data_IF_380619787379
#
_entry.id   IF_380619787379
#
_cell.length_a   1.000
_cell.length_b   1.000
_cell.length_c   1.000
_cell.angle_alpha   90.00
_cell.angle_beta   90.00
_cell.angle_gamma   90.00
#
_symmetry.space_group_name_H-M   'P 1'
#
loop_
_entity.id
_entity.type
_entity.pdbx_description
1 polymer ?
#
# COMPACT_ATOMS: atom_id res chain seq x y z
N UNK A 1 0.64 7.42 16.26
CA UNK A 1 -0.52 7.57 15.74
C UNK A 1 -0.33 8.48 14.78
N UNK A 2 -0.28 7.91 13.10
CA UNK A 2 0.49 8.83 12.39
C UNK A 2 -0.82 8.54 11.11
N UNK A 3 -1.37 9.24 10.43
CA UNK A 3 -2.41 9.90 8.98
C UNK A 3 -1.33 10.07 8.02
N UNK A 4 -1.52 8.72 6.90
CA UNK A 4 -1.31 9.08 5.95
C UNK A 4 -2.18 9.23 4.56
N UNK A 5 -1.95 10.78 3.66
CA UNK A 5 -3.04 10.58 2.55
C UNK A 5 -2.47 10.28 1.14
N UNK A 6 -3.02 9.12 0.51
CA UNK A 6 -2.35 8.92 -1.04
C UNK A 6 -2.58 10.02 -1.82
N UNK A 7 -4.09 10.02 -2.07
CA UNK A 7 -4.50 11.46 -2.97
C UNK A 7 -4.12 11.15 -4.21
N UNK A 8 -3.21 10.10 -4.68
CA UNK A 8 -2.43 10.66 -6.14
C UNK A 8 -2.80 8.69 -6.68
N UNK A 9 -3.93 8.33 -7.36
CA UNK A 9 -3.64 6.87 -7.90
C UNK A 9 -2.63 7.20 -9.51
N UNK A 10 -2.50 8.29 -9.38
CA UNK A 10 -1.99 8.35 -10.80
C UNK A 10 0.06 7.93 -11.07
N UNK A 11 -0.49 8.04 -9.55
CA UNK A 11 1.54 7.15 -9.32
C UNK A 11 1.86 5.82 -10.00
N UNK A 12 0.37 5.13 -9.60
CA UNK A 12 0.42 3.32 -11.18
C UNK A 12 0.15 4.21 -12.35
N UNK A 13 1.56 3.84 -12.99
CA UNK A 13 0.50 4.13 -14.63
C UNK A 13 -0.53 2.95 -15.52
N UNK A 14 -1.50 3.33 -15.73
CA UNK A 14 -2.10 3.19 -16.63
C UNK A 14 -2.55 2.16 -17.77
N UNK A 15 -1.20 1.97 -18.09
CA UNK A 15 -0.47 1.62 -19.51
C UNK A 15 0.68 0.74 -19.04
N UNK A 16 0.98 -0.53 -20.16
CA UNK A 16 2.08 -1.02 -20.01
C UNK A 16 2.36 -1.04 -21.44
N UNK A 17 3.87 -1.11 -20.95
CA UNK A 17 5.09 -1.00 -22.44
C UNK A 17 5.57 -2.74 -22.75
N UNK A 18 5.70 -2.90 -23.44
CA UNK A 18 6.26 -4.09 -24.53
C UNK A 18 7.10 -3.94 -25.17
N UNK A 19 8.03 -4.42 -25.90
CA UNK A 19 8.65 -5.14 -26.91
C UNK A 19 8.51 -6.10 -27.63
N UNK A 20 8.02 -5.95 -28.60
CA UNK A 20 8.12 -7.05 -29.65
C UNK A 20 8.85 -8.01 -29.90
N UNK A 21 8.48 -8.69 -30.57
CA UNK A 21 9.51 -9.89 -31.19
C UNK A 21 10.37 -9.44 -32.34
N UNK A 22 10.41 -8.10 -32.45
CA UNK A 22 10.90 -6.94 -33.47
C UNK A 22 11.18 -5.93 -32.84
N UNK A 23 11.38 -5.79 -31.86
CA UNK A 23 12.10 -5.05 -30.89
C UNK A 23 11.33 -3.17 -31.36
N UNK A 24 9.65 -3.42 -31.68
CA UNK A 24 9.40 -2.24 -32.05
C UNK A 24 8.52 -2.42 -30.04
N UNK A 25 8.46 -1.14 -29.96
CA UNK A 25 7.57 -0.69 -28.62
C UNK A 25 6.10 -0.91 -28.86
N UNK A 26 5.24 -2.00 -27.95
CA UNK A 26 3.98 -1.76 -28.09
C UNK A 26 3.22 -1.18 -26.39
N UNK A 27 2.31 -0.52 -26.78
CA UNK A 27 1.68 0.31 -25.47
C UNK A 27 -0.02 -0.74 -25.70
N UNK A 28 -0.30 -0.99 -24.38
CA UNK A 28 -1.47 -1.62 -24.14
C UNK A 28 -2.28 -1.18 -22.25
N UNK A 29 -3.63 -0.71 -22.59
CA UNK A 29 -3.68 -0.85 -21.29
C UNK A 29 -3.38 -1.87 -20.37
N UNK A 30 -3.04 -1.46 -19.11
CA UNK A 30 -2.68 -2.63 -18.02
C UNK A 30 -4.17 -3.34 -17.34
N UNK A 31 -3.72 -4.40 -17.29
CA UNK A 31 -5.03 -5.38 -16.66
C UNK A 31 -5.34 -4.71 -15.31
N UNK A 32 -6.16 -4.16 -15.11
CA UNK A 32 -6.85 -3.83 -13.78
C UNK A 32 -6.26 -4.70 -12.69
N UNK A 33 -6.60 -5.70 -12.43
CA UNK A 33 -5.94 -6.70 -11.47
C UNK A 33 -4.14 -6.26 -11.13
N UNK A 34 -3.71 -5.88 -12.20
CA UNK A 34 -1.96 -5.85 -11.86
C UNK A 34 -1.90 -4.43 -11.56
N UNK A 35 -2.83 -3.71 -12.33
CA UNK A 35 -2.88 -2.10 -11.35
C UNK A 35 -3.33 -2.37 -10.11
N UNK A 36 -4.21 -2.68 -9.59
CA UNK A 36 -4.45 -2.68 -7.99
C UNK A 36 -3.34 -3.63 -7.49
N UNK A 37 -2.68 -4.47 -7.91
CA UNK A 37 -1.66 -5.26 -7.19
C UNK A 37 -0.04 -4.08 -7.20
N UNK A 38 -0.37 -3.49 -7.97
CA UNK A 38 1.42 -2.34 -8.08
C UNK A 38 0.63 -1.40 -7.14
N UNK A 39 -0.93 -0.66 -6.94
CA UNK A 39 -1.18 -0.14 -6.31
C UNK A 39 -1.39 -0.24 -4.72
N UNK A 40 -1.24 -1.55 -4.05
CA UNK A 40 -1.12 -2.39 -2.99
C UNK A 40 -0.40 -2.34 -2.40
N UNK A 41 0.80 -2.85 -3.16
CA UNK A 41 2.39 -2.45 -3.23
C UNK A 41 2.87 -1.36 -2.77
N UNK A 42 2.53 0.03 -3.75
CA UNK A 42 2.61 1.36 -3.34
C UNK A 42 2.33 1.66 -2.07
N UNK A 43 1.01 1.15 -1.75
CA UNK A 43 0.43 1.81 -0.13
C UNK A 43 1.39 1.04 0.40
N UNK A 44 1.15 -0.35 1.00
CA UNK A 44 1.94 -0.98 1.64
C UNK A 44 3.26 -0.43 1.80
N UNK A 45 4.28 -0.07 0.78
CA UNK A 45 5.32 0.05 1.13
C UNK A 45 5.76 2.07 1.60
N UNK A 46 4.72 2.69 1.47
CA UNK A 46 4.89 3.90 1.93
C UNK A 46 4.50 4.18 3.77
N UNK A 47 3.26 2.68 3.87
CA UNK A 47 3.26 2.64 5.06
C UNK A 47 4.19 2.34 5.92
N UNK A 48 4.98 1.14 5.49
CA UNK A 48 6.33 0.40 5.97
C UNK A 48 7.74 1.42 6.24
N UNK A 49 7.48 2.61 5.62
CA UNK A 49 8.52 3.43 4.86
C UNK A 49 8.09 4.74 6.28
N UNK A 50 6.83 5.14 6.34
CA UNK A 50 6.88 6.09 7.45
C UNK A 50 7.20 5.31 8.71
N UNK A 51 6.85 3.88 9.34
CA UNK A 51 6.80 3.52 10.51
C UNK A 51 8.54 3.56 10.59
N UNK A 52 9.75 3.31 9.59
CA UNK A 52 11.25 3.30 9.70
C UNK A 52 11.43 4.86 9.87
N UNK A 53 11.15 5.88 9.22
CA UNK A 53 11.54 7.05 9.30
C UNK A 53 11.23 7.43 10.98
N UNK A 54 9.74 7.13 11.25
CA UNK A 54 10.08 7.34 13.00
C UNK A 54 10.57 6.90 13.72
N UNK A 55 10.76 5.25 13.69
CA UNK A 55 11.77 4.71 14.74
C UNK A 55 12.90 5.10 14.54
N UNK A 56 13.71 6.03 13.12
CA UNK A 56 15.12 6.07 12.92
C UNK A 56 14.70 7.71 13.60
N UNK A 57 13.44 8.73 13.89
CA UNK A 57 14.00 10.02 14.38
C UNK A 57 13.58 10.01 15.64
N UNK A 58 12.69 9.12 16.31
CA UNK A 58 11.98 9.00 17.47
C UNK A 58 11.98 7.75 18.37
N UNK A 59 12.51 7.85 19.80
CA UNK A 59 12.69 6.40 20.11
C UNK A 59 11.18 5.89 21.00
N UNK A 60 10.21 5.72 19.78
CA UNK A 60 9.01 5.09 20.41
C UNK A 60 9.36 3.69 20.24
N UNK A 61 8.24 2.82 21.05
CA UNK A 61 8.46 1.56 20.70
C UNK A 61 7.28 1.08 19.68
N UNK A 62 6.38 1.77 19.14
CA UNK A 62 5.38 1.70 18.47
C UNK A 62 4.78 2.76 17.56
N UNK A 63 4.21 2.38 16.29
CA UNK A 63 4.39 3.13 15.34
C UNK A 63 2.71 2.68 14.99
N UNK A 64 1.47 3.00 15.40
CA UNK A 64 -0.14 3.21 14.13
C UNK A 64 0.18 4.18 13.45
N UNK A 65 0.21 3.16 11.97
CA UNK A 65 -0.35 3.59 10.68
C UNK A 65 -1.61 3.84 9.90
N UNK A 66 -2.49 4.88 9.70
CA UNK A 66 -3.72 4.71 9.31
C UNK A 66 -3.89 5.32 8.10
N UNK A 67 -4.02 4.84 6.94
CA UNK A 67 -3.84 4.78 4.96
C UNK A 67 -5.50 5.11 4.74
N UNK A 68 -5.76 6.90 4.45
CA UNK A 68 -7.06 7.09 3.99
C UNK A 68 -6.91 7.17 2.21
N UNK A 69 -7.46 6.89 1.51
CA UNK A 69 -7.52 7.12 0.34
C UNK A 69 -9.20 7.22 -0.52
N UNK A 70 -8.93 7.47 -1.48
CA UNK A 70 -10.40 7.04 -2.68
C UNK A 70 -10.77 5.74 -2.10
N UNK A 71 -12.16 6.09 -2.35
CA UNK A 71 -12.84 4.21 -2.26
C UNK A 71 -12.77 3.88 -3.86
N UNK A 72 -13.04 2.19 -3.84
CA UNK A 72 -13.59 1.79 -5.20
C UNK A 72 -15.04 2.15 -5.60
N UNK A 73 -15.01 3.05 -6.48
CA UNK A 73 -16.62 3.31 -7.20
C UNK A 73 -17.90 2.21 -6.79
N UNK A 74 -17.80 1.54 -5.64
CA UNK A 74 -19.18 0.61 -4.81
C UNK A 74 -19.09 1.43 -3.33
N UNK A 75 -18.26 2.37 -3.28
CA UNK A 75 -18.76 2.58 -1.48
C UNK A 75 -19.48 3.58 -1.26
N UNK A 76 -20.15 3.59 -0.53
CA UNK A 76 -20.79 4.81 -0.28
C UNK A 76 -20.45 6.36 0.43
N UNK A 77 -19.20 6.48 0.61
CA UNK A 77 -18.37 7.03 1.30
C UNK A 77 -17.06 7.20 -0.24
N UNK A 78 -16.64 8.54 -0.16
CA UNK A 78 -15.84 9.11 -1.27
C UNK A 78 -14.42 8.63 -1.10
N UNK A 79 -14.14 9.04 0.44
CA UNK A 79 -12.67 8.87 0.88
C UNK A 79 -13.08 8.28 1.95
N UNK A 80 -11.68 7.33 2.73
CA UNK A 80 -11.89 6.73 3.63
C UNK A 80 -10.72 6.13 4.72
N UNK A 81 -10.79 5.47 5.29
CA UNK A 81 -9.45 4.37 5.81
C UNK A 81 -9.41 2.97 4.97
N UNK A 82 -8.41 2.84 4.48
CA UNK A 82 -8.17 1.28 3.52
C UNK A 82 -7.13 1.02 3.78
N UNK A 83 -6.06 1.02 5.30
CA UNK A 83 -5.04 0.34 5.59
C UNK A 83 -4.87 0.91 7.20
N UNK A 84 -5.16 0.24 8.18
CA UNK A 84 -4.58 0.59 9.67
C UNK A 84 -3.62 -0.44 10.24
N UNK A 85 -2.59 0.13 10.32
CA UNK A 85 -1.57 -1.39 10.80
C UNK A 85 -0.61 -0.78 12.24
N UNK A 86 -0.70 -1.44 13.02
CA UNK A 86 0.41 -1.64 14.62
C UNK A 86 1.85 -1.76 13.92
N UNK A 87 2.84 -1.23 13.84
CA UNK A 87 4.10 -1.79 13.95
C UNK A 87 4.79 -1.60 14.86
N UNK A 88 5.22 -2.78 15.65
CA UNK A 88 6.49 -2.64 17.05
C UNK A 88 7.43 -2.30 16.14
N UNK A 89 8.47 -1.59 17.07
CA UNK A 89 9.88 -1.63 16.72
C UNK A 89 10.68 -2.91 16.36
N UNK A 90 10.78 -3.73 17.29
CA UNK A 90 11.68 -4.73 17.11
C UNK A 90 11.41 -5.50 16.18
N UNK A 91 10.31 -5.41 15.62
CA UNK A 91 9.73 -6.35 14.69
C UNK A 91 10.23 -5.53 13.45
N UNK A 92 10.01 -4.21 13.21
CA UNK A 92 10.40 -3.04 12.03
C UNK A 92 11.83 -3.42 11.71
N UNK A 93 12.57 -3.45 12.69
CA UNK A 93 14.35 -3.25 13.20
C UNK A 93 14.69 -4.84 12.50
N UNK A 94 14.12 -5.94 12.64
CA UNK A 94 14.27 -7.37 12.60
C UNK A 94 13.64 -7.52 10.67
N UNK A 95 13.36 -6.94 9.76
CA UNK A 95 12.89 -6.67 9.08
C UNK A 95 14.15 -6.94 7.84
N UNK A 96 14.19 -7.78 6.37
CA UNK A 96 14.93 -7.73 5.76
C UNK A 96 14.10 -7.23 4.56
N UNK A 97 14.71 -6.02 4.86
CA UNK A 97 14.24 -4.85 3.60
C UNK A 97 14.66 -5.38 1.98
N UNK A 98 15.76 -6.06 1.88
CA UNK A 98 16.21 -6.35 0.42
C UNK A 98 15.58 -6.79 -0.94
N UNK A 99 14.34 -7.89 -0.35
CA UNK A 99 13.63 -8.41 -0.84
C UNK A 99 12.49 -8.46 -0.58
N UNK A 100 12.00 -7.28 -0.01
CA UNK A 100 10.62 -7.39 0.72
C UNK A 100 9.26 -7.35 0.15
N UNK A 101 8.74 -8.36 0.33
CA UNK A 101 7.32 -8.02 -0.42
C UNK A 101 6.26 -7.43 0.19
N UNK A 102 5.90 -6.01 0.37
CA UNK A 102 5.50 -5.29 1.07
C UNK A 102 4.05 -4.97 1.81
N UNK A 103 3.37 -6.31 0.71
CA UNK A 103 1.90 -6.68 0.97
C UNK A 103 1.66 -7.80 1.76
N UNK A 104 2.72 -8.48 1.99
CA UNK A 104 3.06 -10.14 2.62
C UNK A 104 3.43 -9.55 3.96
N UNK A 105 4.17 -8.41 4.14
CA UNK A 105 4.98 -8.05 5.39
C UNK A 105 3.81 -6.96 6.11
N UNK A 106 2.75 -6.52 5.67
CA UNK A 106 2.14 -6.07 6.36
C UNK A 106 1.00 -6.70 6.99
N UNK A 107 0.66 -7.97 6.47
CA UNK A 107 0.24 -9.03 6.81
C UNK A 107 0.91 -10.16 7.84
N UNK A 108 1.80 -9.51 8.56
CA UNK A 108 2.62 -10.09 9.86
C UNK A 108 2.79 -9.36 11.11
N UNK A 109 1.55 -8.03 10.48
CA UNK A 109 1.75 -7.20 11.82
C UNK A 109 0.50 -6.95 12.31
N UNK A 110 -0.37 -6.39 13.53
CA UNK A 110 -1.72 -6.20 13.58
C UNK A 110 -2.12 -5.23 12.66
N UNK A 111 -3.25 -5.64 11.75
CA UNK A 111 -3.36 -4.53 10.51
C UNK A 111 -5.00 -5.13 10.40
N UNK A 112 -5.71 -4.26 9.67
CA UNK A 112 -6.96 -3.90 9.18
C UNK A 112 -6.40 -3.54 7.67
N UNK A 113 -6.46 -4.50 6.29
CA UNK A 113 -6.49 -4.34 5.45
C UNK A 113 -7.78 -5.44 4.68
N UNK A 114 -8.51 -4.61 3.78
CA UNK A 114 -9.08 -5.27 3.06
C UNK A 114 -9.41 -5.43 1.62
N UNK A 115 -8.45 -6.08 0.80
CA UNK A 115 -8.22 -6.03 -0.53
C UNK A 115 -8.54 -7.13 -1.71
N UNK A 116 -9.46 -6.65 -2.54
CA UNK A 116 -9.53 -7.28 -3.51
C UNK A 116 -8.67 -7.15 -5.30
N UNK A 117 -8.18 -8.27 -5.60
CA UNK A 117 -7.53 -8.25 -6.92
C UNK A 117 -8.25 -7.82 -7.71
N UNK A 118 -10.28 -7.82 -7.95
CA UNK A 118 -10.77 -7.62 -8.93
C UNK A 118 -11.29 -6.27 -8.23
N UNK A 119 -11.43 -5.50 -7.30
CA UNK A 119 -12.11 -4.21 -6.99
C UNK A 119 -11.21 -3.16 -5.81
N UNK A 120 -10.14 -3.69 -5.95
CA UNK A 120 -9.10 -2.48 -4.92
C UNK A 120 -9.23 -3.03 -3.73
N UNK A 121 -8.79 -1.64 -2.61
CA UNK A 121 -8.56 -1.92 -1.15
C UNK A 121 -10.54 -1.28 -1.08
N UNK A 122 -10.92 -1.71 0.09
CA UNK A 122 -12.30 -1.25 0.95
C UNK A 122 -11.80 -0.64 2.07
N UNK A 123 -12.46 -0.24 2.68
CA UNK A 123 -12.59 0.94 3.54
C UNK A 123 -12.78 -0.43 5.10
N UNK A 124 -11.94 -0.06 5.99
CA UNK A 124 -11.62 -0.70 7.49
C UNK A 124 -11.62 0.30 8.44
N UNK A 125 -12.19 -0.09 9.60
CA UNK A 125 -12.16 0.59 11.07
C UNK A 125 -10.49 0.80 11.47
N UNK A 126 -10.44 1.89 12.07
CA UNK A 126 -8.60 2.06 12.41
C UNK A 126 -8.71 1.15 13.64
N UNK A 127 -7.54 0.69 13.69
CA UNK A 127 -7.11 -0.12 14.93
C UNK A 127 -6.81 0.98 15.81
N UNK A 128 -7.59 0.56 17.26
CA UNK A 128 -7.49 1.27 18.45
C UNK A 128 -6.44 1.27 19.35
#
# INVERSE_FOLDING_TARGET
MVQLMINNRSVVPAKELSLTKTGKLSEKKMAKGKYFQLYQDYVCSCTLRIAREFFHLLPLKDVLVNVYDEAPADSEADFGCILSVRFPREKIESLNFFNIDCSDTIEQFEHRMKFLKTKDFKFVEEIQ
#
